data_IF_465622088075
#
_entry.id   IF_465622088075
#
_cell.length_a   1.000
_cell.length_b   1.000
_cell.length_c   1.000
_cell.angle_alpha   90.00
_cell.angle_beta   90.00
_cell.angle_gamma   90.00
#
_symmetry.space_group_name_H-M   'P 1'
#
loop_
_entity.id
_entity.type
_entity.pdbx_description
1 polymer ?
#
# COMPACT_ATOMS: atom_id res chain seq x y z
N UNK A 1 20.01 -1.80 12.48
CA UNK A 1 19.15 0.01 12.00
C UNK A 1 18.43 0.21 12.05
N UNK A 2 18.00 1.54 12.28
CA UNK A 2 16.73 2.09 12.23
C UNK A 2 16.50 2.39 10.64
N UNK A 3 15.28 1.83 10.57
CA UNK A 3 15.06 1.95 8.82
C UNK A 3 14.13 2.97 8.62
N UNK A 4 13.28 3.56 8.78
CA UNK A 4 12.62 4.67 9.16
C UNK A 4 12.63 6.32 9.96
N UNK A 5 12.50 7.81 9.04
CA UNK A 5 12.97 8.48 10.28
C UNK A 5 11.65 9.36 9.83
N UNK A 6 10.60 9.08 11.32
CA UNK A 6 9.71 10.29 11.30
C UNK A 6 10.00 11.74 10.76
N UNK A 7 11.04 12.00 11.11
CA UNK A 7 11.12 13.65 10.64
C UNK A 7 11.86 13.33 9.29
N UNK A 8 12.40 12.19 8.79
CA UNK A 8 12.01 12.39 7.00
C UNK A 8 11.10 13.00 6.39
N UNK A 9 9.89 13.01 7.03
CA UNK A 9 8.43 13.72 6.87
C UNK A 9 8.73 15.00 6.70
N UNK A 10 9.22 15.59 7.13
CA UNK A 10 9.62 16.76 7.29
C UNK A 10 10.37 17.62 6.12
N UNK A 11 11.00 16.99 5.29
CA UNK A 11 11.95 17.57 4.29
C UNK A 11 10.77 18.28 3.58
N UNK A 12 11.72 19.68 2.92
CA UNK A 12 11.14 20.45 2.19
C UNK A 12 10.84 19.68 0.36
N UNK A 13 11.34 18.56 -0.02
CA UNK A 13 10.85 17.74 -1.18
C UNK A 13 9.65 16.70 -0.72
N UNK A 14 9.42 16.65 0.48
CA UNK A 14 8.14 15.88 0.89
C UNK A 14 6.50 16.95 0.37
N UNK A 15 5.89 16.49 -0.91
CA UNK A 15 4.82 16.83 -1.30
C UNK A 15 3.53 16.69 -0.32
N UNK A 16 2.64 17.72 0.33
CA UNK A 16 1.77 17.42 1.14
C UNK A 16 0.74 18.32 -0.11
N UNK A 17 -0.50 17.80 0.05
CA UNK A 17 -1.62 18.57 -0.25
C UNK A 17 -2.87 18.13 0.43
N UNK A 18 -3.78 18.89 0.54
CA UNK A 18 -4.86 18.80 1.25
C UNK A 18 -6.33 18.95 0.01
N UNK A 19 -5.74 19.45 -0.59
CA UNK A 19 -7.22 19.50 -1.87
C UNK A 19 -6.66 18.15 -2.86
N UNK A 20 -8.03 17.53 -3.74
CA UNK A 20 -8.94 17.44 -3.10
C UNK A 20 -9.62 16.33 -2.03
N UNK A 21 -8.52 15.84 -1.39
CA UNK A 21 -8.42 15.24 -0.28
C UNK A 21 -7.12 15.02 0.25
N UNK A 22 -6.91 15.29 1.69
CA UNK A 22 -5.05 15.04 2.64
C UNK A 22 -4.53 13.75 1.25
N UNK A 23 -3.07 14.34 1.16
CA UNK A 23 -2.28 13.03 1.04
C UNK A 23 -0.95 13.90 0.87
N UNK A 24 -0.05 12.57 1.11
CA UNK A 24 1.62 12.84 1.09
C UNK A 24 2.26 11.90 0.30
N UNK A 25 3.35 12.65 -0.49
CA UNK A 25 4.40 11.72 -1.32
C UNK A 25 5.78 12.11 -0.54
N UNK A 26 6.39 11.42 -0.08
CA UNK A 26 8.23 11.97 0.58
C UNK A 26 8.50 10.47 -0.37
N UNK A 27 9.73 11.00 -0.84
CA UNK A 27 10.67 9.82 -1.59
C UNK A 27 12.05 9.58 -1.11
N UNK A 28 12.83 8.52 -0.97
CA UNK A 28 13.98 8.37 -0.29
C UNK A 28 14.18 8.26 0.97
N UNK A 29 12.39 7.53 1.58
CA UNK A 29 12.78 7.07 2.92
C UNK A 29 13.51 5.96 3.40
N UNK A 30 13.83 4.91 3.00
CA UNK A 30 14.43 3.87 3.43
C UNK A 30 16.04 4.16 2.60
N UNK A 31 16.94 3.77 3.52
CA UNK A 31 18.31 4.29 3.68
C UNK A 31 18.86 2.63 2.49
N UNK A 32 19.64 3.26 1.29
CA UNK A 32 20.31 2.37 0.12
C UNK A 32 21.01 1.17 0.75
N UNK A 33 21.46 1.46 2.30
CA UNK A 33 22.35 0.29 2.43
C UNK A 33 21.71 -0.70 3.23
N UNK A 34 20.39 -0.61 3.48
CA UNK A 34 19.25 -1.54 3.47
C UNK A 34 18.57 -2.26 2.69
N UNK A 35 18.86 -1.72 1.32
CA UNK A 35 18.33 -2.65 -0.06
C UNK A 35 18.31 -3.80 -0.12
N UNK A 36 19.07 -4.49 0.24
CA UNK A 36 19.80 -5.73 -0.30
C UNK A 36 19.16 -6.71 0.92
N UNK A 37 19.17 -6.29 1.98
CA UNK A 37 18.28 -7.16 2.77
C UNK A 37 16.90 -7.24 2.97
N UNK A 38 15.98 -5.91 2.70
CA UNK A 38 14.91 -5.78 2.48
C UNK A 38 14.47 -6.61 1.37
N UNK A 39 15.63 -6.83 0.11
CA UNK A 39 15.22 -7.53 -0.60
C UNK A 39 15.28 -8.92 -0.55
N UNK A 40 16.29 -9.27 0.07
CA UNK A 40 16.04 -10.80 0.34
C UNK A 40 15.04 -10.72 1.13
N UNK A 41 14.89 -10.55 2.24
CA UNK A 41 13.96 -10.79 3.42
C UNK A 41 11.85 -10.60 2.81
N UNK A 42 12.41 -9.95 1.43
CA UNK A 42 10.64 -9.75 0.89
C UNK A 42 10.34 -11.00 0.40
N UNK A 43 8.50 -11.30 1.21
CA UNK A 43 7.77 -12.38 1.16
C UNK A 43 7.74 -12.96 -0.62
N UNK A 44 7.96 -14.20 -1.00
CA UNK A 44 7.38 -14.61 -1.46
C UNK A 44 6.10 -15.62 -2.13
N UNK A 45 4.92 -14.78 -3.08
CA UNK A 45 3.64 -14.75 -2.87
C UNK A 45 3.59 -15.96 -3.89
N UNK A 46 2.69 -17.29 -4.37
CA UNK A 46 2.66 -17.84 -5.17
C UNK A 46 1.48 -17.00 -6.42
N UNK A 47 0.96 -15.81 -5.69
CA UNK A 47 -0.36 -15.17 -6.63
C UNK A 47 -0.10 -14.02 -6.66
N UNK A 48 -0.44 -12.91 -7.88
CA UNK A 48 -0.45 -11.72 -7.59
C UNK A 48 -1.58 -11.27 -6.54
N UNK A 49 -1.32 -9.87 -6.30
CA UNK A 49 -2.12 -9.11 -5.40
C UNK A 49 -1.58 -9.06 -4.11
N UNK A 50 -2.81 -8.35 -2.94
CA UNK A 50 -2.24 -8.05 -1.65
C UNK A 50 -2.58 -9.06 -0.63
N UNK A 51 -1.94 -9.61 0.11
CA UNK A 51 -2.00 -10.41 1.56
C UNK A 51 -1.78 -10.20 2.55
N UNK A 52 -2.56 -10.52 3.50
CA UNK A 52 -2.48 -9.82 4.90
C UNK A 52 -0.53 -9.96 5.49
N UNK A 53 -0.29 -9.77 6.25
CA UNK A 53 0.64 -9.35 6.88
C UNK A 53 0.81 -10.82 7.57
N UNK A 54 1.60 -12.09 7.75
CA UNK A 54 2.01 -12.80 8.78
C UNK A 54 3.70 -12.66 8.89
N UNK A 55 4.04 -12.50 9.92
CA UNK A 55 5.39 -12.17 10.59
C UNK A 55 6.31 -13.97 9.85
N UNK A 56 5.83 -15.04 9.94
CA UNK A 56 6.41 -16.06 9.18
C UNK A 56 7.04 -15.78 7.98
N UNK A 57 5.83 -14.88 7.18
CA UNK A 57 6.09 -15.03 5.77
C UNK A 57 7.38 -14.54 5.16
N UNK A 58 7.96 -13.70 6.45
CA UNK A 58 8.77 -12.19 6.08
C UNK A 58 10.24 -12.32 6.63
N UNK A 59 10.76 -11.93 6.15
CA UNK A 59 12.37 -12.12 7.01
C UNK A 59 12.57 -11.09 7.67
N UNK A 60 13.49 -11.06 8.73
CA UNK A 60 14.02 -9.74 10.01
C UNK A 60 13.64 -8.65 9.82
N UNK A 61 13.98 -8.14 8.43
CA UNK A 61 14.18 -6.87 8.20
C UNK A 61 12.89 -6.24 7.68
N UNK A 62 12.53 -7.14 7.07
CA UNK A 62 11.06 -6.89 6.41
C UNK A 62 9.82 -6.58 7.97
N UNK A 63 10.03 -7.52 8.70
CA UNK A 63 8.58 -7.43 9.79
C UNK A 63 9.40 -5.78 10.43
N UNK A 64 11.29 -5.40 10.59
CA UNK A 64 11.26 -4.47 11.82
C UNK A 64 10.91 -3.31 10.81
N UNK A 65 10.82 -3.32 9.58
CA UNK A 65 10.35 -2.16 8.80
C UNK A 65 8.63 -1.76 8.94
N UNK A 66 8.25 -2.86 8.87
CA UNK A 66 6.71 -2.47 9.26
C UNK A 66 6.09 -2.57 10.70
N UNK A 67 7.32 -3.14 11.50
CA UNK A 67 7.18 -2.06 13.03
C UNK A 67 7.24 -0.86 13.01
N UNK A 68 8.19 -0.27 12.44
CA UNK A 68 9.09 1.11 12.72
C UNK A 68 7.89 2.10 11.08
N UNK A 69 7.33 1.59 10.20
CA UNK A 69 5.98 2.36 9.62
C UNK A 69 4.52 2.15 10.23
N UNK A 70 4.50 1.53 11.61
CA UNK A 70 2.87 1.02 12.23
C UNK A 70 3.72 1.90 13.16
N UNK A 71 4.56 2.17 13.85
CA UNK A 71 4.76 2.72 15.17
C UNK A 71 4.09 4.07 15.21
N UNK A 72 3.78 4.40 16.60
CA UNK A 72 2.92 5.57 17.15
C UNK A 72 3.45 6.95 17.03
N UNK A 73 4.92 7.12 16.75
CA UNK A 73 5.43 8.18 16.70
C UNK A 73 5.76 8.54 15.06
N UNK A 74 5.54 7.42 14.26
CA UNK A 74 5.63 7.73 12.71
C UNK A 74 4.26 8.09 12.36
N UNK A 75 3.14 7.01 12.72
CA UNK A 75 1.84 7.37 12.59
C UNK A 75 1.30 8.65 12.98
N UNK A 76 1.51 9.35 14.07
CA UNK A 76 1.35 10.23 14.16
C UNK A 76 2.10 11.97 13.70
N UNK A 77 3.14 11.28 13.15
CA UNK A 77 4.11 12.16 12.06
C UNK A 77 3.26 12.43 11.04
N UNK A 78 2.64 11.31 10.40
CA UNK A 78 1.99 11.21 9.52
C UNK A 78 0.57 12.03 9.46
N UNK A 79 0.01 11.54 10.77
CA UNK A 79 -1.41 12.46 10.84
C UNK A 79 -1.28 13.58 10.87
N UNK A 80 0.05 14.43 11.76
CA UNK A 80 0.11 15.62 12.03
C UNK A 80 -0.03 16.47 10.31
N UNK A 81 0.70 15.50 9.10
CA UNK A 81 0.83 16.50 7.78
C UNK A 81 -0.65 16.28 6.67
N UNK A 82 -1.75 15.00 7.54
CA UNK A 82 -2.89 14.98 6.84
C UNK A 82 -4.42 15.31 7.87
N UNK A 83 -4.25 16.17 8.41
CA UNK A 83 -4.89 16.52 9.76
C UNK A 83 -5.57 15.77 10.04
N UNK A 84 -5.19 14.71 10.99
CA UNK A 84 -5.64 13.41 11.44
C UNK A 84 -4.89 12.99 13.01
N UNK A 85 -5.54 13.65 13.81
CA UNK A 85 -5.27 13.50 15.60
C UNK A 85 -5.31 12.28 15.98
N UNK A 86 -4.32 11.74 16.71
CA UNK A 86 -4.25 10.56 17.28
C UNK A 86 -3.93 9.00 15.92
N UNK A 87 -3.32 9.31 14.99
CA UNK A 87 -3.20 7.94 14.13
C UNK A 87 -2.65 7.36 14.54
N UNK A 88 -1.38 7.28 15.83
CA UNK A 88 -1.14 6.17 16.42
C UNK A 88 -1.38 5.33 17.54
N UNK A 89 -2.60 6.18 17.45
CA UNK A 89 -3.52 5.24 18.31
C UNK A 89 -4.72 4.20 17.71
N UNK A 90 -4.43 4.36 16.27
CA UNK A 90 -6.02 3.83 15.32
C UNK A 90 -4.82 2.37 15.39
N UNK A 91 -5.95 1.20 15.38
CA UNK A 91 -5.52 0.19 14.78
C UNK A 91 -4.74 -0.42 13.57
N UNK A 92 -3.94 -0.85 13.43
CA UNK A 92 -3.66 -1.31 11.63
C UNK A 92 -3.51 -2.54 10.92
N UNK A 93 -4.01 -2.71 9.61
CA UNK A 93 -3.92 -3.27 9.20
C UNK A 93 -2.95 -3.57 8.24
N UNK A 94 -2.07 -4.29 8.07
CA UNK A 94 -0.91 -4.44 7.16
C UNK A 94 -1.03 -5.13 6.09
N UNK A 95 -0.87 -4.84 4.75
CA UNK A 95 -0.70 -5.92 3.55
C UNK A 95 0.55 -5.57 3.18
N UNK A 96 1.21 -7.22 2.13
CA UNK A 96 2.09 -7.33 1.60
C UNK A 96 2.15 -7.69 0.13
N UNK A 97 2.32 -6.57 -0.76
CA UNK A 97 2.17 -6.89 -2.44
C UNK A 97 3.29 -7.14 -3.40
N UNK A 98 3.62 -8.65 -3.55
CA UNK A 98 4.82 -8.55 -4.59
C UNK A 98 4.54 -8.80 -5.73
N UNK A 99 3.51 -8.86 -6.57
CA UNK A 99 2.93 -8.57 -7.68
C UNK A 99 1.63 -8.68 -7.98
N UNK A 100 1.53 -7.97 -9.13
CA UNK A 100 -0.12 -7.75 -9.27
C UNK A 100 -0.40 -8.41 -10.74
N UNK A 101 -1.46 -8.39 -11.61
CA UNK A 101 -1.50 -8.98 -12.59
C UNK A 101 -2.50 -7.47 -12.87
N UNK A 102 -3.25 -7.70 -14.64
CA UNK A 102 -4.07 -6.87 -15.24
C UNK A 102 -5.21 -5.96 -14.26
N UNK A 103 -5.38 -6.94 -13.68
CA UNK A 103 -6.79 -6.65 -13.12
C UNK A 103 -7.27 -5.63 -11.62
N UNK A 104 -5.74 -5.77 -11.09
CA UNK A 104 -5.46 -4.44 -10.14
C UNK A 104 -5.71 -3.29 -10.55
N UNK A 105 -5.49 -2.43 -9.91
CA UNK A 105 -5.60 -0.66 -9.89
C UNK A 105 -6.38 -0.12 -10.57
N UNK A 106 -7.39 -0.71 -10.57
CA UNK A 106 -8.79 0.14 -10.55
C UNK A 106 -9.02 1.37 -9.80
N UNK A 107 -9.93 2.06 -10.82
CA UNK A 107 -9.98 3.85 -9.56
C UNK A 107 -11.16 3.65 -8.54
N UNK A 108 -10.76 3.74 -7.61
CA UNK A 108 -11.64 3.13 -6.07
C UNK A 108 -11.12 4.31 -5.08
N UNK A 109 -12.34 4.73 -4.51
CA UNK A 109 -11.84 4.83 -3.18
C UNK A 109 -11.64 4.04 -1.93
N UNK A 110 -10.98 4.22 -0.68
CA UNK A 110 -11.02 3.48 0.66
C UNK A 110 -11.90 3.18 1.07
N UNK A 111 -12.02 1.96 1.75
CA UNK A 111 -13.40 2.04 2.85
C UNK A 111 -14.09 2.50 3.51
N UNK A 112 -14.96 2.71 3.98
CA UNK A 112 -15.23 3.60 5.25
C UNK A 112 -15.13 3.71 6.67
N UNK A 113 -14.15 1.98 6.52
CA UNK A 113 -13.63 1.66 8.02
C UNK A 113 -12.11 1.82 7.91
N UNK A 114 -11.82 2.69 6.93
CA UNK A 114 -9.99 3.08 7.00
C UNK A 114 -9.96 4.81 7.35
N UNK A 115 -9.05 5.03 7.69
CA UNK A 115 -8.75 6.39 8.32
C UNK A 115 -7.76 7.05 7.49
N UNK A 116 -7.08 6.34 7.31
CA UNK A 116 -5.46 6.90 6.53
C UNK A 116 -4.88 5.45 5.23
N UNK A 117 -4.50 5.51 4.35
CA UNK A 117 -3.70 4.24 3.62
C UNK A 117 -2.44 4.79 3.44
N UNK A 118 -1.36 3.99 3.60
CA UNK A 118 0.12 4.29 3.55
C UNK A 118 0.73 3.20 2.68
N UNK A 119 1.30 3.81 1.58
CA UNK A 119 2.31 3.09 0.29
C UNK A 119 3.66 2.80 0.54
N UNK A 120 4.35 1.87 0.98
CA UNK A 120 6.15 2.06 1.09
C UNK A 120 6.38 0.99 -0.21
N UNK A 121 6.89 1.63 -1.18
CA UNK A 121 7.69 0.69 -2.05
C UNK A 121 9.11 0.66 -2.35
N UNK A 122 9.33 -0.69 -2.58
CA UNK A 122 10.39 -1.44 -2.27
C UNK A 122 10.88 -2.17 -3.69
N UNK A 123 10.66 -1.75 -4.86
CA UNK A 123 10.85 -2.19 -5.98
C UNK A 123 12.44 -1.53 -6.30
N UNK A 124 13.21 -2.21 -7.02
CA UNK A 124 14.91 -1.25 -7.33
C UNK A 124 14.66 -0.30 -8.29
N UNK A 125 13.94 -0.44 -9.34
CA UNK A 125 13.79 0.22 -10.61
C UNK A 125 12.06 0.20 -11.16
N UNK A 126 11.87 0.85 -12.08
CA UNK A 126 10.52 0.92 -12.31
C UNK A 126 10.65 1.34 -13.86
N UNK A 127 10.43 0.58 -15.20
CA UNK A 127 10.20 0.65 -16.51
C UNK A 127 9.71 2.32 -16.51
N UNK A 128 10.34 2.35 -17.78
CA UNK A 128 9.57 4.00 -18.34
C UNK A 128 8.47 3.93 -18.59
N UNK A 129 7.53 3.57 -18.17
CA UNK A 129 6.19 3.48 -17.82
C UNK A 129 5.14 3.87 -17.21
N UNK A 130 3.95 4.29 -17.29
CA UNK A 130 3.05 4.98 -16.61
C UNK A 130 1.89 3.57 -16.04
N UNK A 131 2.39 2.77 -16.33
CA UNK A 131 1.55 1.06 -16.26
C UNK A 131 2.09 0.79 -14.58
N UNK A 132 0.92 0.48 -13.48
CA UNK A 132 1.38 0.50 -12.33
C UNK A 132 1.75 1.22 -11.44
N UNK A 133 2.10 2.77 -11.90
CA UNK A 133 2.01 4.17 -11.17
C UNK A 133 0.93 4.26 -10.62
N UNK A 134 1.34 4.56 -9.14
CA UNK A 134 -0.35 5.15 -8.40
C UNK A 134 -0.74 6.68 -8.81
N UNK A 135 -2.43 6.91 -9.60
CA UNK A 135 -2.65 8.06 -9.69
C UNK A 135 -3.28 8.49 -8.51
N UNK A 136 -3.61 9.84 -7.91
CA UNK A 136 -4.75 10.07 -7.26
C UNK A 136 -5.64 11.07 -8.40
N UNK A 137 -6.78 10.75 -8.20
CA UNK A 137 -7.78 11.46 -9.12
C UNK A 137 -8.90 12.18 -8.62
N UNK A 138 -9.10 13.30 -9.81
CA UNK A 138 -10.41 14.27 -9.20
C UNK A 138 -11.88 13.50 -9.29
N UNK A 139 -11.43 12.68 -10.54
CA UNK A 139 -12.94 11.90 -10.89
C UNK A 139 -12.94 10.05 -10.56
N UNK A 140 -14.11 9.45 -10.64
CA UNK A 140 -14.22 8.22 -9.95
C UNK A 140 -13.93 7.27 -11.88
N UNK A 141 -14.20 8.49 -12.36
CA UNK A 141 -14.75 8.02 -13.87
C UNK A 141 -13.45 8.12 -15.30
N UNK A 142 -12.19 8.76 -15.30
CA UNK A 142 -11.31 9.03 -15.46
C UNK A 142 -9.91 9.23 -15.21
N UNK A 143 -9.48 7.66 -15.30
CA UNK A 143 -7.59 7.67 -15.30
C UNK A 143 -6.58 8.50 -15.26
N UNK A 144 -7.08 9.48 -16.32
CA UNK A 144 -6.20 10.63 -16.69
C UNK A 144 -6.16 12.04 -16.22
N UNK A 145 -7.63 11.85 -15.17
CA UNK A 145 -8.05 13.06 -14.70
C UNK A 145 -7.20 13.33 -13.11
N UNK A 146 -5.86 13.02 -13.42
CA UNK A 146 -4.98 13.20 -12.05
C UNK A 146 -4.57 14.78 -11.49
N UNK A 147 -4.36 13.92 -10.06
CA UNK A 147 -4.16 15.65 -9.06
C UNK A 147 -2.31 14.82 -8.86
N UNK A 148 -1.83 16.16 -9.85
CA UNK A 148 -0.74 15.98 -9.93
C UNK A 148 -0.03 14.80 -10.69
N UNK A 149 1.31 14.29 -10.04
CA UNK A 149 2.19 13.63 -11.36
C UNK A 149 2.11 11.79 -10.49
N UNK A 150 2.27 11.01 -11.43
CA UNK A 150 1.80 9.83 -10.60
C UNK A 150 3.24 9.67 -10.37
N UNK A 151 2.96 8.86 -9.34
CA UNK A 151 3.89 7.93 -8.64
C UNK A 151 4.13 6.62 -8.67
N UNK A 152 6.18 6.47 -9.23
CA UNK A 152 6.65 4.78 -9.43
C UNK A 152 6.48 4.52 -8.14
N UNK A 153 5.97 3.31 -8.14
CA UNK A 153 6.57 2.42 -7.14
C UNK A 153 8.12 2.09 -6.97
N UNK A 154 8.65 2.98 -6.67
CA UNK A 154 10.41 2.70 -6.69
C UNK A 154 10.42 2.68 -4.78
N UNK A 155 11.42 2.08 -4.67
CA UNK A 155 12.07 1.68 -3.47
C UNK A 155 12.29 2.91 -2.61
N UNK A 156 11.95 2.98 -1.51
CA UNK A 156 11.66 4.31 -0.59
C UNK A 156 10.60 5.41 -0.73
N UNK A 157 10.16 5.54 -1.78
CA UNK A 157 9.00 6.53 -2.07
C UNK A 157 7.89 6.18 -1.17
N UNK A 158 7.33 6.43 -0.46
CA UNK A 158 6.39 6.11 1.06
C UNK A 158 5.08 7.45 0.55
N UNK A 159 4.10 6.94 0.20
CA UNK A 159 2.85 7.44 -0.34
C UNK A 159 1.55 7.73 0.65
N UNK A 160 1.22 8.42 1.48
CA UNK A 160 -0.38 8.28 2.65
C UNK A 160 -1.07 9.45 1.96
N UNK A 161 -2.39 8.97 1.86
CA UNK A 161 -3.62 9.59 2.30
C UNK A 161 -4.59 9.48 3.13
N UNK A 162 -5.43 10.20 3.37
CA UNK A 162 -6.36 10.60 4.18
C UNK A 162 -7.32 9.79 3.58
N UNK A 163 -8.89 8.67 4.17
CA UNK A 163 -9.58 8.36 3.26
C UNK A 163 -10.66 9.22 3.42
N UNK A 164 -11.36 9.73 2.16
CA UNK A 164 -12.55 10.94 2.00
C UNK A 164 -13.61 9.85 1.28
N UNK A 165 -14.56 10.66 0.80
CA UNK A 165 -15.87 10.10 -0.53
C UNK A 165 -14.89 10.43 -1.74
N UNK A 166 -14.13 11.39 -2.06
CA UNK A 166 -13.51 11.65 -3.06
C UNK A 166 -12.29 11.43 -3.34
N UNK A 167 -11.53 10.48 -2.23
CA UNK A 167 -10.23 10.24 -2.40
C UNK A 167 -9.61 9.13 -3.83
N UNK A 168 -10.15 9.33 -5.45
CA UNK A 168 -10.13 8.63 -5.54
C UNK A 168 -8.50 7.99 -6.17
N UNK A 169 -8.18 7.24 -6.42
CA UNK A 169 -6.88 6.64 -6.82
C UNK A 169 -6.90 5.54 -7.73
N UNK A 170 -5.93 5.29 -8.36
CA UNK A 170 -5.63 4.07 -8.84
C UNK A 170 -4.66 3.74 -9.73
N UNK A 171 -4.55 3.34 -10.66
CA UNK A 171 -3.34 3.10 -11.73
C UNK A 171 -3.83 2.04 -13.11
N UNK A 172 -2.88 2.31 -14.01
CA UNK A 172 -3.15 1.82 -14.92
C UNK A 172 -2.75 0.11 -15.08
N UNK A 173 -3.51 -0.75 -15.75
CA UNK A 173 -3.27 -1.77 -15.63
C UNK A 173 -1.55 -2.44 -15.96
N UNK A 174 -1.08 -2.64 -14.71
CA UNK A 174 -0.27 -3.90 -14.82
C UNK A 174 0.46 -5.70 -14.30
N UNK A 175 0.77 -5.76 -15.28
CA UNK A 175 1.54 -7.30 -14.50
C UNK A 175 2.66 -7.98 -14.77
N UNK A 176 3.20 -7.93 -13.58
CA UNK A 176 5.04 -7.94 -13.06
C UNK A 176 4.71 -8.10 -12.06
N UNK A 177 5.81 -7.68 -10.96
CA UNK A 177 6.59 -7.51 -9.78
C UNK A 177 6.12 -5.90 -9.45
N UNK A 178 5.39 -5.69 -7.98
CA UNK A 178 5.40 -5.03 -7.70
C UNK A 178 5.11 -4.76 -6.05
N UNK A 179 6.72 -4.52 -5.33
CA UNK A 179 6.67 -4.72 -4.34
C UNK A 179 6.11 -3.19 -3.26
N UNK A 180 5.40 -3.50 -2.33
CA UNK A 180 4.87 -2.58 -1.54
C UNK A 180 4.15 -3.39 -0.68
N UNK A 181 4.64 -2.13 1.14
CA UNK A 181 3.88 -2.64 2.31
C UNK A 181 2.73 -1.76 2.01
N UNK A 182 1.50 -2.51 2.56
CA UNK A 182 0.39 -0.96 2.77
C UNK A 182 -0.34 -1.22 4.07
N UNK A 183 0.22 -0.08 4.93
CA UNK A 183 -0.58 0.18 6.17
C UNK A 183 -2.02 0.46 5.59
N UNK A 184 -3.01 0.27 6.37
CA UNK A 184 -4.40 0.93 6.59
C UNK A 184 -4.50 0.96 8.26
N UNK A 185 -4.78 2.40 8.76
CA UNK A 185 -5.03 3.06 9.78
C UNK A 185 -7.29 2.44 10.05
N UNK A 186 -7.55 1.96 10.69
CA UNK A 186 -8.59 1.60 10.94
C UNK A 186 -9.46 2.59 11.84
N UNK A 187 -11.06 2.38 11.48
CA UNK A 187 -11.35 2.74 12.92
C UNK A 187 -11.71 2.32 14.19
N UNK A 188 -11.40 0.84 13.94
CA UNK A 188 -11.56 0.45 15.11
C UNK A 188 -10.82 -0.97 15.02
N UNK A 189 -10.55 -1.56 16.32
CA UNK A 189 -10.65 -3.03 16.76
C UNK A 189 -11.40 -4.20 15.89
N UNK A 190 -12.72 -3.90 16.12
CA UNK A 190 -13.33 -4.66 15.55
C UNK A 190 -13.37 -4.68 13.73
N UNK A 191 -13.42 -3.87 13.14
CA UNK A 191 -13.29 -3.19 11.71
C UNK A 191 -11.55 -4.23 11.59
N UNK A 192 -11.06 -4.02 12.13
CA UNK A 192 -9.12 -4.95 12.07
C UNK A 192 -9.38 -6.42 11.97
N UNK A 193 -10.23 -6.47 13.01
CA UNK A 193 -10.49 -8.22 13.01
C UNK A 193 -11.74 -9.18 12.18
N UNK A 194 -12.85 -8.21 11.50
CA UNK A 194 -13.48 -8.42 10.46
C UNK A 194 -12.65 -8.49 8.98
N UNK A 195 -11.69 -7.81 9.00
CA UNK A 195 -10.77 -7.47 7.56
C UNK A 195 -9.91 -8.72 7.77
N UNK A 196 -9.55 -8.93 8.80
CA UNK A 196 -8.00 -9.64 9.39
C UNK A 196 -8.87 -11.31 9.29
N UNK A 197 -9.86 -11.53 9.15
CA UNK A 197 -10.84 -13.58 9.01
C UNK A 197 -10.86 -13.53 7.86
N UNK A 198 -11.50 -11.82 7.20
CA UNK A 198 -11.57 -11.99 5.28
C UNK A 198 -10.36 -12.52 4.71
N UNK A 199 -9.53 -11.50 5.29
CA UNK A 199 -8.02 -11.95 4.46
C UNK A 199 -7.44 -13.25 4.59
N UNK A 200 -7.51 -13.82 5.48
CA UNK A 200 -7.43 -14.95 6.19
C UNK A 200 -8.12 -15.76 5.21
N UNK A 201 -9.06 -16.47 5.07
CA UNK A 201 -9.84 -16.24 4.61
C UNK A 201 -9.57 -16.60 2.48
N UNK A 202 -9.64 -15.70 2.28
CA UNK A 202 -9.16 -15.45 0.82
C UNK A 202 -8.13 -16.22 0.43
N UNK A 203 -6.64 -15.59 1.09
CA UNK A 203 -5.61 -16.65 1.51
C UNK A 203 -5.43 -18.02 1.12
N UNK A 204 -6.38 -18.37 2.40
CA UNK A 204 -6.31 -20.00 2.09
C UNK A 204 -6.97 -20.27 0.49
N UNK A 205 -8.01 -19.86 0.14
CA UNK A 205 -8.40 -20.30 -1.08
C UNK A 205 -8.07 -19.96 -2.48
N UNK A 206 -6.87 -18.93 -2.23
CA UNK A 206 -5.53 -18.52 -3.27
C UNK A 206 -4.37 -19.85 -3.33
N UNK A 207 -4.16 -20.16 -1.51
CA UNK A 207 -3.36 -21.20 -1.35
C UNK A 207 -3.82 -22.99 -2.11
N UNK A 208 -5.05 -22.96 -2.00
CA UNK A 208 -5.68 -24.01 -2.29
C UNK A 208 -5.99 -24.20 -4.31
N UNK A 209 -6.69 -23.23 -4.58
CA UNK A 209 -7.10 -22.54 -6.07
C UNK A 209 -6.30 -22.06 -6.88
N UNK A 210 -5.13 -21.32 -6.16
CA UNK A 210 -4.51 -20.52 -7.26
C UNK A 210 -3.28 -21.26 -8.06
N UNK A 211 -3.16 -23.00 -8.11
CA UNK A 211 -2.32 -23.35 -9.12
C UNK A 211 -3.55 -23.39 -10.53
N UNK A 212 -5.22 -23.69 -10.24
CA UNK A 212 -6.13 -23.82 -11.41
C UNK A 212 -6.22 -22.80 -11.87
N UNK A 213 -6.48 -21.54 -11.52
CA UNK A 213 -6.81 -20.35 -12.01
C UNK A 213 -4.93 -20.12 -13.19
N UNK A 214 -4.35 -20.62 -13.25
CA UNK A 214 -3.53 -20.15 -13.97
C UNK A 214 -3.94 -21.16 -15.53
N UNK A 215 -5.15 -22.10 -14.94
CA UNK A 215 -5.17 -22.68 -16.32
C UNK A 215 -6.56 -22.39 -16.93
N UNK A 216 -7.45 -21.76 -15.98
CA UNK A 216 -8.74 -21.16 -16.54
C UNK A 216 -8.68 -19.34 -16.40
N UNK A 217 -7.78 -19.19 -18.17
CA UNK A 217 -7.83 -17.66 -18.06
C UNK A 217 -9.20 -16.98 -18.59
N UNK A 218 -10.19 -17.15 -17.86
CA UNK A 218 -11.31 -16.50 -18.61
C UNK A 218 -12.44 -16.17 -17.62
N UNK A 219 -12.66 -15.00 -17.19
CA UNK A 219 -14.34 -14.77 -17.04
C UNK A 219 -14.79 -15.07 -15.55
N UNK A 220 -14.46 -14.15 -14.65
CA UNK A 220 -14.85 -13.84 -13.31
C UNK A 220 -14.47 -12.85 -12.76
N UNK A 221 -14.83 -11.52 -12.68
CA UNK A 221 -14.51 -10.64 -12.00
C UNK A 221 -14.45 -10.89 -10.38
N UNK A 222 -13.54 -10.94 -10.23
CA UNK A 222 -13.15 -11.09 -8.53
C UNK A 222 -12.58 -9.57 -8.38
N UNK A 223 -13.38 -9.07 -7.41
CA UNK A 223 -12.97 -7.55 -6.46
C UNK A 223 -11.88 -8.49 -5.70
N UNK A 224 -10.75 -8.66 -5.73
CA UNK A 224 -9.94 -9.17 -4.80
C UNK A 224 -8.86 -7.55 -4.53
N UNK A 225 -9.27 -6.42 -4.96
CA UNK A 225 -8.58 -5.31 -4.52
C UNK A 225 -9.34 -4.62 -3.48
N UNK A 226 -10.59 -4.94 -3.22
CA UNK A 226 -11.68 -4.87 -2.23
C UNK A 226 -11.04 -5.82 -0.79
N UNK A 227 -10.39 -6.11 -0.22
CA UNK A 227 -9.99 -6.10 0.95
C UNK A 227 -10.59 -4.93 1.74
N UNK A 228 -11.62 -4.66 1.41
CA UNK A 228 -12.48 -3.22 1.66
C UNK A 228 -13.49 -3.80 2.48
#
# INVERSE_FOLDING_TARGET
>A
MKLLDPQALDRADTLVRDQPFAFLIAHGQLPDAARAELDADFPRYPSAGFFPHEREDCGPSINALIDELTAADMADRIGRHLGIDGLGQLPTLVTVCRSLNRRHGTIHTDSRSKVATALLYLNESWPETSAGCLRFLRRADSIEDQVGEEVRPIYGNLVVFRRAENSFHGHLPYEGERRVIQVAWLTSEEEKLRKTKRGKLSRLFKKLFGAIDRRIGAGRGDNASHLD
#
